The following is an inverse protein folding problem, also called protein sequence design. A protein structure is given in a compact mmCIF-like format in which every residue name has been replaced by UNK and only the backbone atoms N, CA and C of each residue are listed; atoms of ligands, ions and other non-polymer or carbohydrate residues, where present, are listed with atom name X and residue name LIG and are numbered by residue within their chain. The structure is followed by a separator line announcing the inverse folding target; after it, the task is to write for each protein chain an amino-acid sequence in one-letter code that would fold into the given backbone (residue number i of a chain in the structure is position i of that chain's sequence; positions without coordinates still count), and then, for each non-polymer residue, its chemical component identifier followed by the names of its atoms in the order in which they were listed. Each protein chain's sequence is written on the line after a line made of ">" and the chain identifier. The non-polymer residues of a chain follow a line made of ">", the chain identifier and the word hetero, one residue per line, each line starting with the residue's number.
data_IF_245812386292
#
_entry.id   IF_245812386292
#
_cell.length_a   1.000
_cell.length_b   1.000
_cell.length_c   1.000
_cell.angle_alpha   90.00
_cell.angle_beta   90.00
_cell.angle_gamma   90.00
#
_symmetry.space_group_name_H-M   'P 1'
#
loop_
_entity.id
_entity.type
_entity.pdbx_description
1 polymer ?
#
# COMPACT_ATOMS: atom_id res chain seq x y z
N UNK A 1 -44.82 -2.24 -57.34
CA UNK A 1 -43.65 -2.10 -57.74
C UNK A 1 -42.73 -2.46 -57.06
N UNK A 2 -41.50 -3.05 -56.58
CA UNK A 2 -40.58 -3.10 -55.82
C UNK A 2 -39.65 -2.21 -55.98
N UNK A 3 -39.28 -1.61 -54.73
CA UNK A 3 -38.54 -0.26 -54.58
C UNK A 3 -37.25 -1.34 -54.24
N UNK A 4 -35.95 -1.06 -54.72
CA UNK A 4 -34.92 -1.19 -54.03
C UNK A 4 -34.75 -0.74 -53.04
N UNK A 5 -34.19 -1.86 -52.06
CA UNK A 5 -33.65 -1.39 -50.95
C UNK A 5 -31.92 -0.37 -50.78
N UNK A 6 -32.05 0.33 -50.27
CA UNK A 6 -30.51 1.28 -50.12
C UNK A 6 -29.83 0.14 -49.59
N UNK A 7 -28.21 0.15 -50.55
CA UNK A 7 -27.09 -0.07 -49.14
C UNK A 7 -27.22 0.43 -48.40
N UNK A 8 -26.48 -0.16 -47.05
CA UNK A 8 -26.59 -0.11 -46.04
C UNK A 8 -25.03 0.74 -46.45
N UNK A 9 -24.68 2.06 -45.06
CA UNK A 9 -23.33 2.72 -45.26
C UNK A 9 -22.47 1.86 -43.99
N UNK A 10 -21.36 0.76 -44.14
CA UNK A 10 -20.86 0.39 -42.81
C UNK A 10 -20.57 1.45 -42.11
N UNK A 11 -20.51 1.29 -40.73
CA UNK A 11 -19.85 2.34 -39.27
C UNK A 11 -19.01 2.26 -39.79
N UNK A 12 -18.17 3.98 -39.28
CA UNK A 12 -16.92 4.41 -39.68
C UNK A 12 -16.18 3.96 -38.34
N UNK A 13 -16.89 3.25 -37.19
CA UNK A 13 -16.34 3.09 -35.74
C UNK A 13 -15.37 1.64 -35.61
N UNK A 14 -16.57 0.78 -36.57
CA UNK A 14 -15.88 -0.65 -36.81
C UNK A 14 -14.38 -0.77 -36.76
N UNK A 15 -13.70 -0.06 -37.81
CA UNK A 15 -12.13 -0.08 -37.86
C UNK A 15 -11.71 0.39 -36.37
N UNK A 16 -12.20 1.77 -36.44
CA UNK A 16 -11.46 2.53 -35.70
C UNK A 16 -12.60 3.19 -34.52
N UNK A 17 -12.32 2.34 -33.46
CA UNK A 17 -13.33 2.40 -32.04
C UNK A 17 -12.90 4.34 -31.50
N UNK A 18 -13.92 5.21 -31.38
CA UNK A 18 -13.89 6.36 -30.89
C UNK A 18 -12.87 5.90 -29.46
N UNK A 19 -11.75 5.68 -28.88
CA UNK A 19 -11.45 5.64 -27.76
C UNK A 19 -11.71 6.97 -27.21
N UNK A 20 -12.61 7.04 -25.69
CA UNK A 20 -12.86 7.74 -24.74
C UNK A 20 -11.37 8.71 -24.39
N UNK A 21 -11.54 10.28 -24.24
CA UNK A 21 -10.42 10.81 -24.10
C UNK A 21 -9.56 9.83 -22.59
N UNK A 22 -7.92 9.51 -22.89
CA UNK A 22 -7.46 9.37 -21.80
C UNK A 22 -7.50 9.89 -20.65
N UNK A 23 -7.94 9.85 -19.69
CA UNK A 23 -8.51 10.92 -18.40
C UNK A 23 -7.26 9.76 -17.56
N UNK A 24 -6.06 10.90 -17.61
CA UNK A 24 -4.78 10.30 -16.59
C UNK A 24 -5.56 9.80 -15.76
N UNK A 25 -4.80 8.64 -15.01
CA UNK A 25 -5.43 7.80 -13.91
C UNK A 25 -5.47 8.64 -12.91
N UNK A 26 -6.75 9.17 -12.31
CA UNK A 26 -6.89 9.66 -11.40
C UNK A 26 -6.54 8.89 -10.06
N UNK A 27 -5.10 8.50 -10.30
CA UNK A 27 -4.66 8.45 -8.78
C UNK A 27 -5.08 9.01 -7.57
N UNK A 28 -5.04 8.17 -6.56
CA UNK A 28 -5.73 8.97 -5.28
C UNK A 28 -4.75 10.29 -5.08
N UNK A 29 -5.62 11.47 -5.00
CA UNK A 29 -4.81 12.98 -5.06
C UNK A 29 -3.85 12.61 -3.68
N UNK A 30 -2.85 13.74 -3.79
CA UNK A 30 -1.91 13.39 -2.63
C UNK A 30 -2.91 13.67 -0.95
N UNK A 31 -2.83 13.27 0.24
CA UNK A 31 -3.71 13.60 1.05
C UNK A 31 -2.73 15.00 1.67
N UNK A 32 -3.57 16.10 2.33
CA UNK A 32 -2.69 17.28 2.64
C UNK A 32 -1.58 16.63 3.62
N UNK A 33 -0.39 17.17 3.98
CA UNK A 33 -0.03 17.15 5.16
C UNK A 33 -0.53 18.17 6.20
N UNK A 34 -1.30 18.18 7.05
CA UNK A 34 -1.54 18.00 8.18
C UNK A 34 -0.82 18.25 9.31
N UNK A 35 -0.74 19.46 10.02
CA UNK A 35 0.28 19.64 11.10
C UNK A 35 0.10 18.83 12.00
N UNK A 36 1.02 18.22 12.82
CA UNK A 36 0.67 17.63 14.10
C UNK A 36 0.38 18.17 15.22
N UNK A 37 -0.42 17.57 16.20
CA UNK A 37 -1.58 17.82 17.29
C UNK A 37 -0.33 19.41 17.41
N UNK A 38 -0.86 20.36 18.40
CA UNK A 38 0.05 20.64 19.27
C UNK A 38 0.17 20.47 20.79
N UNK A 39 -0.05 19.56 20.60
CA UNK A 39 0.24 18.39 22.26
C UNK A 39 1.15 18.22 22.81
N UNK A 40 1.51 18.01 23.56
CA UNK A 40 2.63 17.74 24.70
C UNK A 40 2.67 16.48 24.23
N UNK A 41 4.02 15.99 23.55
CA UNK A 41 4.42 14.55 23.48
C UNK A 41 3.80 13.95 24.63
N UNK A 42 3.75 12.17 24.87
CA UNK A 42 3.41 11.73 26.01
C UNK A 42 5.18 11.59 26.30
N UNK A 43 5.07 11.50 28.34
CA UNK A 43 6.31 11.28 28.46
C UNK A 43 7.24 10.02 28.06
N UNK A 44 8.24 9.90 27.90
CA UNK A 44 8.99 8.99 27.28
C UNK A 44 9.15 7.30 28.57
N UNK A 45 8.98 6.58 28.15
CA UNK A 45 8.57 5.26 29.35
C UNK A 45 10.16 4.81 29.32
N UNK A 46 10.45 4.16 30.30
CA UNK A 46 11.49 3.45 30.11
C UNK A 46 11.32 1.91 29.77
N UNK A 47 12.29 1.21 28.85
CA UNK A 47 11.82 0.22 28.47
C UNK A 47 12.00 -1.20 29.41
N UNK A 48 11.04 -2.00 29.52
CA UNK A 48 10.79 -3.34 30.76
C UNK A 48 12.60 -3.31 30.60
N UNK A 49 13.24 -3.90 31.66
CA UNK A 49 14.78 -4.43 31.69
C UNK A 49 14.32 -5.62 31.85
N UNK A 50 14.37 -6.22 31.17
CA UNK A 50 14.90 -7.82 30.93
C UNK A 50 16.10 -8.07 31.66
N UNK A 51 15.84 -9.13 32.39
CA UNK A 51 16.85 -9.75 33.05
C UNK A 51 17.59 -10.55 32.37
N UNK A 52 18.70 -10.70 31.74
CA UNK A 52 19.22 -11.35 30.85
C UNK A 52 19.78 -12.45 31.13
N UNK A 53 19.15 -13.46 31.16
CA UNK A 53 19.64 -14.79 32.25
C UNK A 53 21.29 -15.04 32.10
N UNK A 54 21.62 -14.64 33.36
CA UNK A 54 22.76 -15.22 33.69
C UNK A 54 23.23 -16.33 34.01
N UNK A 55 24.12 -16.52 32.32
CA UNK A 55 24.88 -18.08 32.15
C UNK A 55 26.05 -18.28 33.07
N UNK A 56 25.43 -19.07 34.22
CA UNK A 56 26.56 -19.32 34.91
C UNK A 56 27.48 -20.46 34.50
N UNK A 57 28.22 -19.69 33.44
CA UNK A 57 29.40 -20.97 32.76
C UNK A 57 30.78 -21.54 34.29
N UNK A 58 30.41 -22.99 34.57
CA UNK A 58 31.47 -23.80 35.07
C UNK A 58 31.65 -23.36 36.71
N UNK A 59 30.64 -23.67 37.57
CA UNK A 59 31.38 -24.21 38.90
C UNK A 59 31.88 -25.48 38.66
N UNK A 60 32.75 -26.15 38.26
CA UNK A 60 33.15 -27.75 38.19
C UNK A 60 33.16 -27.77 39.98
N UNK A 61 32.00 -29.07 40.13
CA UNK A 61 32.58 -29.35 41.24
C UNK A 61 33.40 -30.36 41.30
N UNK A 62 34.42 -30.02 41.95
CA UNK A 62 35.83 -31.06 42.25
C UNK A 62 35.15 -32.33 43.60
N UNK A 63 35.90 -33.37 42.98
CA UNK A 63 35.33 -35.06 43.68
C UNK A 63 36.38 -34.96 44.86
N UNK A 64 35.73 -34.89 45.97
CA UNK A 64 36.46 -34.86 47.06
C UNK A 64 37.28 -36.18 47.27
N UNK A 65 38.03 -36.29 47.24
CA UNK A 65 39.23 -37.31 47.75
C UNK A 65 39.19 -37.25 49.16
#
# INVERSE_FOLDING_TARGET
>A
MSIPIPAETPDPNIDRPTLPPIVPPTGPQPVPEEDPPETTPPPKEEPPSDPAPVIAYGHSITPKS
#
